data_IF_717117838523
#
_entry.id   IF_717117838523
#
_cell.length_a   1.000
_cell.length_b   1.000
_cell.length_c   1.000
_cell.angle_alpha   90.00
_cell.angle_beta   90.00
_cell.angle_gamma   90.00
#
_symmetry.space_group_name_H-M   'P 1'
#
loop_
_entity.id
_entity.type
_entity.pdbx_description
1 polymer ?
#
# COMPACT_ATOMS: atom_id res chain seq x y z
N UNK A 1 -6.24 -21.12 3.75
CA UNK A 1 -6.45 -20.00 4.63
C UNK A 1 -5.60 -20.33 6.24
N UNK A 2 -5.13 -19.79 6.16
CA UNK A 2 -4.35 -19.79 7.47
C UNK A 2 -5.30 -20.29 8.62
N UNK A 3 -4.39 -21.10 9.42
CA UNK A 3 -5.80 -21.69 10.33
C UNK A 3 -5.67 -21.04 12.19
N UNK A 4 -6.68 -20.99 12.86
CA UNK A 4 -7.09 -20.39 14.37
C UNK A 4 -5.38 -19.39 14.93
N UNK A 5 -4.62 -21.42 15.09
CA UNK A 5 -3.15 -21.37 15.27
C UNK A 5 -2.37 -20.22 14.90
N UNK A 6 -2.62 -20.19 13.33
CA UNK A 6 -1.67 -19.40 12.65
C UNK A 6 -1.80 -17.81 12.86
N UNK A 7 -3.31 -17.47 13.07
CA UNK A 7 -3.32 -15.94 12.94
C UNK A 7 -3.40 -15.86 14.82
N UNK A 8 -3.50 -16.52 15.70
CA UNK A 8 -3.41 -16.76 17.43
C UNK A 8 -1.49 -16.52 17.18
N UNK A 9 -0.45 -16.91 16.32
CA UNK A 9 1.22 -16.82 16.80
C UNK A 9 1.29 -15.81 16.25
N UNK A 10 0.57 -15.32 15.38
CA UNK A 10 1.60 -14.27 14.34
C UNK A 10 0.60 -12.71 15.21
N UNK A 11 -0.62 -13.08 15.77
CA UNK A 11 -1.20 -12.01 16.53
C UNK A 11 0.54 -11.40 17.54
N UNK A 12 0.59 -13.02 18.44
CA UNK A 12 0.86 -12.75 19.91
C UNK A 12 2.77 -12.14 19.50
N UNK A 13 3.18 -12.43 18.09
CA UNK A 13 4.26 -12.11 17.89
C UNK A 13 4.54 -10.81 17.66
N UNK A 14 3.50 -10.21 16.73
CA UNK A 14 3.35 -8.82 16.48
C UNK A 14 3.30 -7.81 17.30
N UNK A 15 2.50 -8.42 18.58
CA UNK A 15 1.74 -7.29 20.01
C UNK A 15 3.28 -7.15 20.73
N UNK A 16 4.07 -8.61 20.73
CA UNK A 16 5.44 -8.52 21.00
C UNK A 16 6.33 -7.27 20.08
N UNK A 17 6.33 -7.37 18.86
CA UNK A 17 7.09 -6.57 18.03
C UNK A 17 6.78 -4.81 17.99
N UNK A 18 5.66 -4.48 18.02
CA UNK A 18 4.29 -3.74 18.82
C UNK A 18 5.42 -2.26 19.99
N UNK A 19 5.93 -4.04 20.89
CA UNK A 19 6.05 -3.32 22.43
C UNK A 19 4.71 -2.64 22.88
N UNK A 20 3.56 -3.46 22.53
CA UNK A 20 2.38 -3.06 22.51
C UNK A 20 1.70 -2.49 23.98
N UNK A 21 1.95 -1.20 24.59
CA UNK A 21 1.38 -1.08 25.99
C UNK A 21 0.39 -1.12 25.96
N UNK A 22 -0.91 -1.86 25.59
CA UNK A 22 -2.33 -1.72 25.73
C UNK A 22 -2.98 -2.36 26.95
N UNK A 23 -3.45 -1.39 27.99
CA UNK A 23 -4.00 -2.18 29.10
C UNK A 23 -4.62 -3.40 29.41
N UNK A 24 -5.30 -3.37 28.27
CA UNK A 24 -6.67 -4.60 28.15
C UNK A 24 -6.61 -5.29 26.95
N UNK A 25 -6.65 -6.47 27.39
CA UNK A 25 -7.56 -7.37 26.21
C UNK A 25 -6.36 -7.81 25.21
N UNK A 26 -5.16 -8.05 25.44
CA UNK A 26 -3.89 -8.80 24.85
C UNK A 26 -4.10 -10.40 24.65
N UNK A 27 -4.45 -10.52 25.59
CA UNK A 27 -5.37 -12.68 25.75
C UNK A 27 -6.04 -12.33 24.74
N UNK A 28 -7.38 -11.89 24.84
CA UNK A 28 -8.18 -11.69 23.99
C UNK A 28 -8.40 -11.62 22.86
N UNK A 29 -7.35 -10.28 22.11
CA UNK A 29 -7.24 -10.27 21.02
C UNK A 29 -6.17 -11.35 20.23
N UNK A 30 -5.34 -12.05 20.61
CA UNK A 30 -4.46 -13.17 20.25
C UNK A 30 -6.05 -14.15 20.35
N UNK A 31 -6.74 -14.34 21.56
CA UNK A 31 -7.58 -15.41 21.41
C UNK A 31 -8.70 -15.95 20.53
N UNK A 32 -9.68 -14.78 20.26
CA UNK A 32 -10.58 -14.21 19.92
C UNK A 32 -10.50 -13.45 19.10
N UNK A 33 -10.22 -11.96 19.04
CA UNK A 33 -10.34 -11.27 17.82
C UNK A 33 -9.77 -10.92 16.81
N UNK A 34 -8.82 -11.61 17.03
CA UNK A 34 -8.39 -12.01 15.78
C UNK A 34 -8.62 -13.23 14.71
N UNK A 35 -9.57 -13.67 14.85
CA UNK A 35 -10.48 -14.76 14.51
C UNK A 35 -12.10 -14.07 14.30
N UNK A 36 -12.00 -12.80 14.46
CA UNK A 36 -13.59 -11.81 13.93
C UNK A 36 -14.07 -12.36 12.42
N UNK A 37 -13.08 -11.84 11.67
CA UNK A 37 -13.12 -12.28 10.11
C UNK A 37 -14.13 -13.48 9.72
N UNK A 38 -13.22 -14.38 10.30
CA UNK A 38 -13.87 -16.06 9.79
C UNK A 38 -14.84 -16.49 10.65
N UNK A 39 -15.04 -15.48 11.51
CA UNK A 39 -16.16 -15.98 12.98
C UNK A 39 -17.44 -15.49 12.14
N UNK A 40 -17.93 -14.55 11.78
CA UNK A 40 -18.79 -13.81 10.72
C UNK A 40 -19.49 -14.41 9.70
N UNK A 41 -18.78 -15.48 9.08
CA UNK A 41 -19.96 -16.51 8.41
C UNK A 41 -20.42 -17.60 9.46
N UNK A 42 -19.83 -17.79 10.28
CA UNK A 42 -20.35 -19.22 11.77
C UNK A 42 -21.32 -18.12 12.37
N UNK A 43 -21.35 -17.12 13.49
CA UNK A 43 -21.77 -16.57 14.42
C UNK A 43 -21.47 -14.93 13.69
N UNK A 44 -22.61 -14.38 12.97
CA UNK A 44 -22.36 -13.11 12.64
C UNK A 44 -23.02 -12.06 13.46
N UNK A 45 -23.90 -12.92 14.63
CA UNK A 45 -24.30 -12.10 15.57
C UNK A 45 -23.81 -11.56 16.38
N UNK A 46 -22.07 -11.85 16.66
CA UNK A 46 -21.21 -11.81 17.32
C UNK A 46 -20.23 -10.83 16.87
N UNK A 47 -20.37 -10.50 15.49
CA UNK A 47 -18.77 -10.40 15.07
C UNK A 47 -19.16 -9.13 13.37
N UNK A 48 -20.11 -8.88 13.36
CA UNK A 48 -21.14 -8.12 12.20
C UNK A 48 -20.68 -6.61 12.63
N UNK A 49 -20.48 -5.99 13.95
CA UNK A 49 -19.99 -4.52 14.19
C UNK A 49 -18.72 -4.11 14.20
N UNK A 50 -18.05 -5.24 14.08
CA UNK A 50 -16.86 -5.07 14.02
C UNK A 50 -16.48 -5.07 12.66
N UNK A 51 -17.15 -5.74 11.46
CA UNK A 51 -16.41 -6.34 9.86
C UNK A 51 -16.70 -5.13 9.09
N UNK A 52 -16.02 -4.82 8.86
CA UNK A 52 -15.91 -3.77 7.79
C UNK A 52 -16.16 -4.24 5.84
N UNK A 53 -17.65 -3.38 5.18
CA UNK A 53 -17.73 -3.92 4.14
C UNK A 53 -17.91 -2.44 3.18
N UNK A 54 -17.57 -3.07 1.87
CA UNK A 54 -17.31 -1.46 0.67
C UNK A 54 -18.33 -2.34 -0.12
N UNK A 55 -18.55 -1.34 -0.98
CA UNK A 55 -19.62 -2.01 -2.05
C UNK A 55 -19.95 -3.56 -2.07
N UNK A 56 -20.57 -3.62 -0.80
CA UNK A 56 -21.40 -5.18 -0.43
C UNK A 56 -19.99 -6.50 -0.85
N UNK A 57 -18.57 -5.97 -0.77
CA UNK A 57 -18.00 -7.42 0.01
C UNK A 57 -17.21 -6.95 0.92
N UNK A 58 -16.64 -8.10 1.86
CA UNK A 58 -16.28 -7.95 3.28
C UNK A 58 -14.95 -7.72 3.15
N UNK A 59 -14.31 -6.80 4.07
CA UNK A 59 -12.84 -6.35 4.44
C UNK A 59 -11.80 -7.77 3.80
N UNK A 60 -12.17 -8.95 4.38
CA UNK A 60 -11.53 -9.94 4.55
C UNK A 60 -11.03 -10.68 3.14
N UNK A 61 -11.75 -10.31 1.81
CA UNK A 61 -11.49 -10.57 0.49
C UNK A 61 -11.25 -9.49 -0.32
N UNK A 62 -10.80 -8.41 0.02
CA UNK A 62 -10.08 -7.33 -0.60
C UNK A 62 -10.29 -7.95 -2.62
N UNK A 63 -11.04 -6.87 -3.78
CA UNK A 63 -10.70 -6.98 -4.62
C UNK A 63 -9.16 -7.14 -4.85
N UNK A 64 -8.94 -8.16 -6.54
CA UNK A 64 -7.32 -7.80 -7.32
C UNK A 64 -7.78 -6.70 -7.41
N UNK A 65 -6.36 -5.94 -7.93
CA UNK A 65 -5.89 -5.05 -8.91
C UNK A 65 -5.90 -5.25 -10.16
N UNK A 66 -7.40 -4.86 -10.71
CA UNK A 66 -7.23 -5.09 -12.05
C UNK A 66 -6.26 -4.49 -13.20
N UNK A 67 -5.00 -5.56 -13.20
CA UNK A 67 -3.94 -4.68 -14.07
C UNK A 67 -3.82 -4.84 -15.53
N UNK A 68 -4.80 -5.65 -15.75
CA UNK A 68 -5.62 -6.26 -17.00
C UNK A 68 -5.85 -4.51 -18.10
N UNK A 69 -6.95 -3.95 -16.99
CA UNK A 69 -7.13 -3.04 -17.87
C UNK A 69 -6.03 -1.93 -17.96
N UNK A 70 -5.12 -2.08 -17.46
CA UNK A 70 -3.92 -1.13 -18.00
C UNK A 70 -3.50 -1.41 -19.25
N UNK A 71 -2.99 -2.89 -19.83
CA UNK A 71 -2.71 -3.06 -20.76
C UNK A 71 -3.14 -3.53 -21.82
N UNK A 72 -4.56 -4.08 -21.56
CA UNK A 72 -5.57 -5.43 -22.76
C UNK A 72 -5.91 -4.17 -23.47
N UNK A 73 -7.18 -3.38 -22.67
CA UNK A 73 -7.96 -2.79 -23.65
C UNK A 73 -7.49 -0.99 -24.33
N UNK A 74 -6.96 -1.27 -25.58
CA UNK A 74 -6.75 -0.53 -26.11
C UNK A 74 -7.14 0.07 -27.81
N UNK A 75 -7.38 0.79 -28.06
CA UNK A 75 -7.92 0.85 -29.60
C UNK A 75 -6.84 1.89 -30.52
N UNK A 76 -6.70 2.06 -31.52
CA UNK A 76 -6.32 3.00 -32.70
C UNK A 76 -7.58 4.34 -32.72
N UNK A 77 -6.38 5.48 -32.27
CA UNK A 77 -7.41 6.84 -32.64
C UNK A 77 -6.93 7.28 -34.31
N UNK A 78 -8.53 7.83 -34.76
CA UNK A 78 -8.52 8.68 -35.87
C UNK A 78 -7.49 9.78 -35.66
N UNK A 79 -6.25 9.27 -36.73
CA UNK A 79 -5.09 10.04 -36.83
C UNK A 79 -4.21 9.64 -36.23
N UNK A 80 -4.15 8.21 -35.85
CA UNK A 80 -3.00 7.61 -35.11
C UNK A 80 -3.21 7.65 -33.75
N UNK A 81 -1.88 6.70 -33.43
CA UNK A 81 -1.76 6.53 -31.92
C UNK A 81 -3.11 5.38 -31.33
N UNK A 82 -2.72 5.06 -30.02
CA UNK A 82 -3.84 4.19 -29.17
C UNK A 82 -4.41 4.94 -27.87
N UNK A 83 -5.28 4.56 -27.46
CA UNK A 83 -6.04 5.41 -26.71
C UNK A 83 -6.56 3.98 -25.86
N UNK A 84 -6.26 3.96 -24.37
CA UNK A 84 -7.19 3.27 -23.50
C UNK A 84 -9.03 3.38 -23.96
N UNK A 85 -9.45 2.32 -23.82
CA UNK A 85 -11.34 2.08 -24.35
C UNK A 85 -11.99 2.16 -22.83
N UNK A 86 -11.08 1.53 -21.88
CA UNK A 86 -11.55 1.10 -20.67
C UNK A 86 -10.83 2.47 -19.31
N UNK A 87 -11.56 3.20 -18.68
CA UNK A 87 -10.88 3.86 -17.56
C UNK A 87 -10.59 2.94 -16.96
N UNK A 88 -9.19 2.81 -16.02
CA UNK A 88 -8.73 2.19 -14.61
C UNK A 88 -9.36 2.43 -13.62
N UNK A 89 -9.70 1.56 -12.75
CA UNK A 89 -10.12 1.47 -11.48
C UNK A 89 -9.97 0.80 -10.58
N UNK A 90 -8.90 1.50 -10.07
CA UNK A 90 -7.59 0.61 -8.50
C UNK A 90 -9.15 0.17 -7.88
N UNK A 91 -9.84 -1.39 -7.76
CA UNK A 91 -10.63 -1.71 -7.00
C UNK A 91 -10.09 -1.54 -5.78
N UNK A 92 -8.94 -2.89 -5.72
CA UNK A 92 -8.19 -2.65 -4.54
C UNK A 92 -8.01 -1.53 -3.46
N UNK A 93 -7.83 -0.89 -4.30
CA UNK A 93 -6.87 0.78 -3.33
C UNK A 93 -8.19 1.25 -2.74
N UNK A 94 -9.30 1.64 -3.25
CA UNK A 94 -10.65 1.87 -2.81
C UNK A 94 -11.08 1.07 -1.85
N UNK A 95 -11.02 0.04 -1.58
CA UNK A 95 -11.78 -0.91 -0.97
C UNK A 95 -10.79 -1.28 0.35
N UNK A 96 -9.57 -1.04 0.45
CA UNK A 96 -8.43 -1.18 1.11
C UNK A 96 -8.26 0.35 2.48
N UNK A 97 -8.36 1.18 1.09
CA UNK A 97 -7.81 2.44 1.90
C UNK A 97 -9.06 2.34 2.85
N UNK A 98 -10.34 3.22 2.49
CA UNK A 98 -11.51 2.57 2.94
C UNK A 98 -11.79 1.60 4.15
N UNK A 99 -11.28 0.44 4.33
CA UNK A 99 -11.04 -0.20 5.46
C UNK A 99 -9.89 0.13 6.36
N UNK A 100 -8.95 0.60 6.14
CA UNK A 100 -7.73 0.77 6.70
C UNK A 100 -7.94 2.11 7.53
N UNK A 101 -9.00 2.85 6.87
CA UNK A 101 -9.69 4.56 7.47
C UNK A 101 -10.43 4.31 8.34
N UNK A 102 -11.38 3.29 8.36
CA UNK A 102 -11.87 2.90 9.01
C UNK A 102 -11.35 2.15 10.63
N UNK A 103 -10.59 1.36 10.10
CA UNK A 103 -10.14 1.01 11.71
C UNK A 103 -8.91 1.38 12.31
N UNK A 104 -8.11 2.55 11.39
CA UNK A 104 -7.69 3.27 12.21
C UNK A 104 -7.90 4.34 13.00
N UNK A 105 -9.18 5.17 12.40
CA UNK A 105 -10.00 6.00 13.06
C UNK A 105 -10.93 5.51 14.25
N UNK A 106 -11.58 3.94 14.17
CA UNK A 106 -12.29 3.54 15.40
C UNK A 106 -11.60 2.77 16.33
N UNK A 107 -10.25 2.44 15.68
CA UNK A 107 -9.24 1.97 17.12
C UNK A 107 -9.17 3.12 18.04
N UNK A 108 -8.70 4.37 17.30
CA UNK A 108 -8.19 5.39 17.88
C UNK A 108 -9.03 6.32 18.86
N UNK A 109 -10.39 6.57 18.32
CA UNK A 109 -11.16 7.02 18.78
C UNK A 109 -12.02 6.12 20.25
N UNK A 110 -11.90 4.71 20.30
CA UNK A 110 -12.28 3.88 21.38
C UNK A 110 -11.08 3.95 22.01
N UNK A 111 -10.25 3.73 22.02
CA UNK A 111 -8.98 3.72 22.46
C UNK A 111 -8.58 5.28 23.55
N UNK A 112 -8.64 6.67 22.36
CA UNK A 112 -8.87 8.16 23.19
C UNK A 112 -9.66 8.16 24.05
N UNK A 113 -11.27 6.80 23.93
CA UNK A 113 -12.16 7.10 25.32
C UNK A 113 -12.37 5.90 26.18
N UNK A 114 -11.07 5.68 26.49
CA UNK A 114 -10.80 4.34 27.25
C UNK A 114 -12.09 3.05 26.68
N UNK A 115 -12.53 2.97 25.44
CA UNK A 115 -12.90 1.57 25.34
C UNK A 115 -12.27 0.94 24.47
N UNK A 116 -11.14 0.61 25.93
CA UNK A 116 -10.24 -0.38 25.13
C UNK A 116 -10.19 -1.90 24.35
N UNK A 117 -11.01 -2.70 25.02
CA UNK A 117 -11.63 -4.07 24.71
C UNK A 117 -12.57 -3.46 23.35
N UNK A 118 -13.34 -2.83 23.28
CA UNK A 118 -14.08 -2.37 21.96
C UNK A 118 -13.02 -2.11 21.00
N UNK A 119 -11.89 -1.52 21.10
CA UNK A 119 -10.95 -0.83 20.20
C UNK A 119 -10.49 -2.26 19.82
N UNK A 120 -9.57 -3.12 20.67
CA UNK A 120 -9.54 -4.07 20.43
C UNK A 120 -9.66 -4.92 20.02
N UNK A 121 -11.26 -5.22 19.50
CA UNK A 121 -12.08 -5.90 18.73
C UNK A 121 -11.95 -5.39 17.09
N UNK A 122 -11.80 -4.14 17.20
CA UNK A 122 -11.65 -4.18 15.32
C UNK A 122 -10.30 -3.93 15.04
N UNK A 123 -9.37 -3.79 15.84
CA UNK A 123 -7.98 -4.18 15.80
C UNK A 123 -7.87 -5.77 15.02
N UNK A 124 -8.56 -6.36 15.71
CA UNK A 124 -8.36 -7.47 15.44
C UNK A 124 -8.78 -8.44 14.26
N UNK A 125 -9.50 -7.50 13.87
CA UNK A 125 -9.90 -7.69 11.86
C UNK A 125 -9.23 -6.83 11.53
N UNK A 126 -8.17 -6.00 11.94
CA UNK A 126 -7.86 -5.45 10.44
C UNK A 126 -6.21 -6.49 11.04
N UNK A 127 -5.64 -6.57 11.97
CA UNK A 127 -5.08 -7.70 12.19
C UNK A 127 -5.12 -9.03 11.08
N UNK A 128 -6.31 -9.43 11.33
CA UNK A 128 -6.43 -10.58 10.75
C UNK A 128 -5.99 -10.66 8.81
N UNK A 129 -6.74 -9.58 8.64
CA UNK A 129 -6.58 -9.12 7.26
C UNK A 129 -5.08 -8.92 6.65
N UNK A 130 -4.48 -8.94 7.66
CA UNK A 130 -3.00 -8.16 7.13
C UNK A 130 -2.05 -9.54 7.42
N UNK A 131 -2.62 -10.58 8.00
CA UNK A 131 -1.88 -11.78 7.98
C UNK A 131 -2.57 -12.72 6.84
N UNK A 132 -3.42 -12.51 6.30
CA UNK A 132 -4.15 -13.45 5.32
C UNK A 132 -3.75 -12.91 3.90
N UNK A 133 -3.48 -11.51 3.71
CA UNK A 133 -2.85 -11.13 3.35
C UNK A 133 -1.26 -11.39 2.28
N UNK A 134 -0.57 -11.79 3.53
CA UNK A 134 0.56 -11.83 3.54
C UNK A 134 1.27 -13.16 3.69
N UNK A 135 0.40 -14.30 4.72
CA UNK A 135 0.70 -15.71 4.76
C UNK A 135 -0.79 -16.65 3.99
N UNK A 136 0.08 -17.88 3.87
CA UNK A 136 -0.87 -19.01 3.05
C UNK A 136 -1.47 -18.47 1.85
N UNK A 137 -2.56 -19.35 1.25
CA UNK A 137 -3.16 -19.13 0.23
C UNK A 137 -3.89 -18.02 -0.10
N UNK A 138 -3.82 -17.04 0.96
CA UNK A 138 -4.75 -15.93 0.88
C UNK A 138 -3.57 -14.74 0.16
N UNK A 139 -2.31 -14.95 0.17
CA UNK A 139 -1.81 -13.99 -0.26
C UNK A 139 -1.30 -13.81 -1.75
N UNK A 140 -2.15 -14.80 -2.33
CA UNK A 140 -3.19 -15.60 -3.50
C UNK A 140 -3.53 -14.32 -4.23
N UNK A 141 -4.36 -13.34 -3.24
CA UNK A 141 -5.53 -12.21 -3.44
C UNK A 141 -4.96 -10.17 -3.31
N UNK A 142 -5.51 -10.01 -3.79
CA UNK A 142 -5.07 -8.59 -3.88
C UNK A 142 -4.20 -8.00 -4.93
N UNK A 143 -2.98 -7.02 -4.39
CA UNK A 143 -2.05 -6.22 -5.41
C UNK A 143 -1.37 -7.51 -5.91
N UNK A 144 -1.26 -7.54 -7.23
CA UNK A 144 -0.72 -9.00 -8.16
C UNK A 144 -1.51 -9.95 -7.76
N UNK A 145 -2.17 -10.09 -7.47
CA UNK A 145 -3.03 -11.51 -7.66
C UNK A 145 -3.61 -12.60 -8.52
N UNK A 146 -3.40 -13.72 -7.95
CA UNK A 146 -3.29 -14.86 -9.44
C UNK A 146 -4.59 -15.91 -8.73
N UNK A 147 -4.54 -16.23 -9.40
CA UNK A 147 -5.86 -17.48 -9.25
C UNK A 147 -4.51 -18.51 -8.95
N UNK A 148 -5.91 -19.66 -7.80
CA UNK A 148 -5.07 -21.80 -7.40
C UNK A 148 -5.46 -21.65 -8.59
N UNK A 149 -6.27 -21.74 -9.60
CA UNK A 149 -6.02 -22.65 -10.82
C UNK A 149 -4.92 -22.34 -11.70
N UNK A 150 -4.54 -21.17 -11.89
CA UNK A 150 -3.62 -20.76 -12.81
C UNK A 150 -2.38 -21.42 -11.89
N UNK A 151 -1.95 -21.83 -11.04
CA UNK A 151 -1.12 -22.33 -10.25
C UNK A 151 -0.83 -23.59 -10.31
N UNK A 152 -2.03 -24.45 -10.41
CA UNK A 152 -2.34 -26.10 -10.70
C UNK A 152 -1.75 -26.28 -11.90
N UNK A 153 -2.24 -25.23 -12.98
CA UNK A 153 -1.88 -25.99 -14.16
C UNK A 153 -0.59 -25.40 -14.41
N UNK A 154 0.63 -24.31 -13.59
CA UNK A 154 1.54 -24.01 -14.32
C UNK A 154 2.68 -25.47 -13.47
N UNK A 155 2.11 -25.87 -12.32
CA UNK A 155 2.91 -27.18 -11.67
C UNK A 155 2.49 -28.66 -12.14
N UNK A 156 1.14 -28.67 -12.83
CA UNK A 156 1.04 -29.84 -13.09
C UNK A 156 0.16 -30.48 -12.01
N UNK A 157 0.19 -29.51 -10.60
CA UNK A 157 -0.78 -30.73 -10.06
C UNK A 157 -1.33 -29.81 -9.13
N UNK A 158 -2.83 -30.09 -8.47
CA UNK A 158 -3.07 -29.34 -7.48
C UNK A 158 -2.26 -28.69 -6.27
N UNK A 159 -2.32 -27.75 -6.29
CA UNK A 159 -1.61 -26.82 -5.01
C UNK A 159 -2.51 -26.35 -3.72
N UNK A 160 -3.64 -27.04 -3.85
CA UNK A 160 -4.20 -26.31 -2.16
C UNK A 160 -4.22 -26.89 -0.87
N UNK A 161 -3.55 -28.41 -1.06
CA UNK A 161 -2.97 -28.88 0.10
C UNK A 161 -1.39 -28.31 0.82
N UNK A 162 -0.79 -28.26 -0.42
CA UNK A 162 0.39 -27.60 -0.11
C UNK A 162 0.33 -25.96 0.20
N UNK A 163 -0.23 -25.45 0.09
CA UNK A 163 -1.14 -24.10 0.38
C UNK A 163 -1.40 -23.57 1.71
N UNK A 164 -2.24 -24.56 2.03
CA UNK A 164 -3.07 -24.62 3.32
C UNK A 164 -2.02 -25.34 4.25
N UNK A 165 -1.57 -26.06 4.20
CA UNK A 165 -0.25 -26.72 5.09
C UNK A 165 1.26 -26.11 5.38
N UNK A 166 1.50 -24.86 5.01
CA UNK A 166 2.44 -24.02 5.11
C UNK A 166 2.74 -24.20 6.65
N UNK A 167 3.91 -24.21 7.03
CA UNK A 167 3.70 -24.32 8.33
C UNK A 167 4.23 -22.59 8.77
N UNK A 168 3.73 -22.54 9.96
CA UNK A 168 3.64 -20.86 10.56
C UNK A 168 5.12 -20.75 11.58
N UNK A 169 6.41 -20.53 11.22
CA UNK A 169 7.32 -20.55 12.19
C UNK A 169 7.47 -19.33 12.88
N UNK A 170 7.74 -19.64 14.17
CA UNK A 170 7.88 -18.73 15.79
C UNK A 170 8.97 -18.22 15.23
N UNK A 171 8.75 -17.03 15.76
CA UNK A 171 10.02 -15.59 15.81
C UNK A 171 10.42 -15.05 14.24
N UNK A 172 9.74 -15.56 13.18
CA UNK A 172 9.77 -15.13 11.94
C UNK A 172 10.14 -13.59 11.94
N UNK A 173 10.11 -12.52 12.21
CA UNK A 173 10.90 -11.13 12.72
C UNK A 173 11.58 -10.97 13.47
N UNK A 174 12.25 -11.85 13.60
CA UNK A 174 13.71 -11.47 14.59
C UNK A 174 13.93 -10.96 15.46
N UNK A 175 14.50 -9.37 15.43
CA UNK A 175 14.28 -8.22 16.17
C UNK A 175 13.69 -7.14 16.06
N UNK A 176 12.95 -7.48 14.91
CA UNK A 176 11.85 -6.35 14.63
C UNK A 176 11.64 -5.40 15.89
N UNK A 177 11.67 -3.99 15.19
CA UNK A 177 10.69 -3.45 16.23
C UNK A 177 9.41 -2.72 15.14
N UNK A 178 8.55 -1.93 15.72
CA UNK A 178 7.30 -1.46 14.61
C UNK A 178 7.44 0.08 14.84
N UNK A 179 7.07 0.66 13.75
CA UNK A 179 7.78 1.78 13.34
C UNK A 179 5.87 2.40 13.20
N UNK A 180 5.95 3.33 13.58
CA UNK A 180 4.43 4.57 13.09
C UNK A 180 3.99 4.56 11.66
N UNK A 181 3.46 4.45 11.27
CA UNK A 181 3.02 4.76 9.51
C UNK A 181 2.82 5.85 9.10
N UNK A 182 2.44 7.03 10.18
CA UNK A 182 1.77 8.67 10.33
C UNK A 182 1.09 8.56 11.38
N UNK A 183 1.53 10.16 10.90
CA UNK A 183 1.26 11.53 12.41
C UNK A 183 -0.17 11.99 12.02
N UNK A 184 -0.96 11.34 10.80
CA UNK A 184 -2.77 11.43 10.83
C UNK A 184 -3.25 10.00 10.54
N UNK A 185 -4.48 9.95 10.52
CA UNK A 185 -5.36 8.66 10.13
C UNK A 185 -5.02 8.72 8.20
N UNK A 186 -4.80 9.76 7.96
CA UNK A 186 -4.66 9.93 6.67
C UNK A 186 -3.15 9.69 5.45
N UNK A 187 -2.32 9.56 6.53
CA UNK A 187 -0.81 9.28 6.41
C UNK A 187 -0.41 7.70 6.82
N UNK A 188 -1.38 7.40 7.77
CA UNK A 188 -1.04 6.41 8.55
C UNK A 188 -1.88 5.21 7.55
N UNK A 189 -2.90 5.20 6.60
CA UNK A 189 -3.90 4.54 5.92
C UNK A 189 -2.98 4.62 4.06
N UNK A 190 -2.43 5.77 3.78
CA UNK A 190 -1.28 5.84 3.01
C UNK A 190 0.05 5.20 2.89
N UNK A 191 0.15 5.11 4.09
CA UNK A 191 1.42 4.41 4.43
C UNK A 191 1.52 2.93 4.39
N UNK A 192 0.77 2.58 4.91
CA UNK A 192 0.17 0.91 5.49
C UNK A 192 -0.42 0.36 4.39
N UNK A 193 -1.36 0.98 3.20
CA UNK A 193 -1.48 0.40 2.06
C UNK A 193 -0.29 0.35 1.30
N UNK A 194 0.85 1.20 1.04
CA UNK A 194 1.87 1.06 0.40
C UNK A 194 2.81 -0.34 1.08
N UNK A 195 2.67 -0.45 2.31
CA UNK A 195 3.42 -1.91 2.85
C UNK A 195 2.74 -2.93 2.61
N UNK A 196 1.21 -2.84 2.94
CA UNK A 196 0.65 -3.84 2.24
C UNK A 196 0.88 -4.37 0.97
N UNK A 197 0.88 -3.07 -0.16
CA UNK A 197 1.12 -3.71 -1.63
C UNK A 197 2.42 -4.71 -1.48
N UNK A 198 3.38 -3.59 -0.76
CA UNK A 198 4.91 -4.38 -0.72
C UNK A 198 4.86 -6.17 0.10
N UNK A 199 4.25 -6.22 1.20
CA UNK A 199 4.09 -7.50 1.81
C UNK A 199 3.58 -8.41 1.26
N UNK A 200 2.35 -7.86 0.23
CA UNK A 200 1.78 -8.98 -0.73
C UNK A 200 2.66 -9.67 -1.98
N UNK A 201 2.94 -8.87 -2.18
CA UNK A 201 3.72 -8.84 -3.73
C UNK A 201 5.03 -9.83 -3.24
N UNK A 202 5.32 -9.64 -2.36
CA UNK A 202 6.29 -10.11 -1.58
C UNK A 202 6.36 -11.78 -1.61
N UNK A 203 5.19 -11.88 -0.73
CA UNK A 203 4.50 -13.34 -0.23
C UNK A 203 4.25 -13.98 -1.41
N UNK A 204 3.86 -13.42 -2.62
CA UNK A 204 3.22 -14.15 -3.55
C UNK A 204 4.31 -14.81 -4.11
N UNK A 205 5.73 -14.08 -4.36
CA UNK A 205 7.17 -14.46 -4.96
C UNK A 205 6.99 -15.70 -3.77
N UNK A 206 7.38 -15.50 -2.68
CA UNK A 206 7.50 -16.64 -1.45
C UNK A 206 6.78 -18.24 -1.87
N UNK A 207 5.46 -17.68 -2.37
CA UNK A 207 4.62 -18.94 -2.93
C UNK A 207 5.35 -19.42 -3.90
N UNK A 208 5.42 -18.13 -5.30
CA UNK A 208 6.32 -18.74 -6.13
C UNK A 208 7.27 -19.27 -5.92
N UNK A 209 7.83 -18.91 -5.39
CA UNK A 209 9.84 -19.84 -5.01
C UNK A 209 9.23 -21.22 -4.17
N UNK A 210 8.54 -21.52 -3.25
CA UNK A 210 7.53 -22.62 -2.83
C UNK A 210 7.33 -23.62 -3.11
N UNK A 211 6.48 -23.28 -4.41
CA UNK A 211 6.06 -24.08 -5.24
C UNK A 211 6.69 -24.63 -6.87
N UNK A 212 7.38 -23.65 -7.02
CA UNK A 212 8.62 -23.94 -8.62
C UNK A 212 10.04 -24.00 -8.22
N UNK A 213 10.63 -23.36 -7.50
CA UNK A 213 11.85 -23.69 -7.28
C UNK A 213 12.83 -24.69 -5.99
N UNK A 214 13.57 -25.03 -6.27
CA UNK A 214 14.13 -26.05 -5.37
C UNK A 214 15.10 -24.98 -4.28
N UNK A 215 13.90 -24.91 -3.33
CA UNK A 215 14.67 -24.18 -2.36
C UNK A 215 14.71 -24.28 -0.63
N UNK A 216 15.56 -24.31 0.41
CA UNK A 216 15.12 -24.43 1.59
C UNK A 216 13.96 -24.61 2.06
N UNK A 217 13.84 -25.69 1.80
CA UNK A 217 11.67 -25.88 2.86
C UNK A 217 11.24 -24.83 3.90
N UNK A 218 11.90 -23.87 4.22
CA UNK A 218 11.71 -23.17 5.56
C UNK A 218 12.21 -21.83 5.76
N UNK A 219 12.66 -21.51 4.01
CA UNK A 219 12.91 -19.67 3.97
C UNK A 219 11.79 -18.88 3.41
N UNK A 220 10.83 -19.71 2.88
CA UNK A 220 9.59 -18.54 2.40
C UNK A 220 8.31 -18.54 3.28
N UNK A 221 8.33 -19.80 3.88
CA UNK A 221 6.97 -19.44 4.98
C UNK A 221 7.51 -18.52 6.07
N UNK A 222 8.75 -18.69 6.45
CA UNK A 222 9.77 -17.84 7.34
C UNK A 222 9.12 -16.23 6.79
N UNK A 223 9.63 -15.89 5.43
CA UNK A 223 9.40 -14.37 5.48
C UNK A 223 8.11 -14.16 5.42
N UNK A 224 7.25 -15.06 4.53
CA UNK A 224 5.49 -14.60 4.78
C UNK A 224 5.03 -14.30 6.25
N UNK A 225 5.66 -14.89 7.37
CA UNK A 225 5.36 -14.76 8.52
C UNK A 225 5.87 -13.69 8.90
N UNK A 226 7.53 -13.00 8.78
CA UNK A 226 8.00 -12.11 8.92
C UNK A 226 6.94 -10.81 8.46
N UNK A 227 6.86 -10.79 7.45
CA UNK A 227 5.82 -9.77 6.43
C UNK A 227 4.81 -9.89 7.03
N UNK A 228 4.04 -10.56 7.37
CA UNK A 228 2.81 -10.34 8.60
C UNK A 228 2.55 -9.76 9.77
N UNK A 229 3.85 -10.73 10.62
CA UNK A 229 4.06 -9.65 11.56
C UNK A 229 4.61 -8.44 11.65
N UNK A 230 5.59 -7.66 11.05
CA UNK A 230 5.92 -6.53 10.43
C UNK A 230 4.20 -5.49 10.38
N UNK A 231 3.99 -6.34 9.23
CA UNK A 231 2.83 -5.06 9.00
C UNK A 231 1.86 -4.97 10.34
N UNK A 232 1.41 -5.99 10.74
CA UNK A 232 0.25 -6.20 12.40
C UNK A 232 1.11 -5.20 13.52
N UNK A 233 2.30 -5.31 13.11
CA UNK A 233 3.34 -4.83 14.69
C UNK A 233 3.06 -3.41 13.92
N UNK A 234 3.36 -2.58 12.88
CA UNK A 234 3.26 -1.42 12.47
C UNK A 234 1.72 -0.96 12.79
N UNK A 235 0.49 -1.55 12.50
CA UNK A 235 -0.50 -1.23 12.56
C UNK A 235 -0.80 -1.13 14.49
N UNK A 236 -0.04 -2.20 15.17
CA UNK A 236 -0.56 -1.55 16.47
C UNK A 236 0.28 -0.30 17.18
N UNK A 237 1.50 0.16 16.94
CA UNK A 237 1.76 0.59 16.54
C UNK A 237 1.32 2.39 16.44
N UNK A 238 1.08 2.16 15.51
CA UNK A 238 0.25 3.44 14.69
C UNK A 238 -1.03 3.69 15.16
N UNK A 239 -1.79 2.53 15.45
CA UNK A 239 -2.90 2.72 16.70
C UNK A 239 -3.02 3.53 17.90
N UNK A 240 -1.99 2.79 18.20
CA UNK A 240 -1.37 3.06 19.85
C UNK A 240 -1.20 4.82 19.88
N UNK A 241 0.10 5.48 18.48
CA UNK A 241 0.43 6.41 18.44
C UNK A 241 -1.34 7.66 18.10
N UNK A 242 -1.93 7.05 17.11
CA UNK A 242 -3.42 7.72 16.82
C UNK A 242 -4.31 8.05 17.84
N UNK A 243 -3.86 7.23 18.77
CA UNK A 243 -4.78 7.23 20.06
C UNK A 243 -4.34 8.13 20.99
N UNK A 244 -2.78 8.85 21.07
CA UNK A 244 -2.28 9.46 21.68
C UNK A 244 -1.20 8.30 23.06
N UNK A 245 -1.69 7.25 22.42
CA UNK A 245 -0.80 6.45 24.06
C UNK A 245 1.00 6.33 23.58
N UNK A 246 1.23 6.20 22.42
CA UNK A 246 2.90 6.39 21.96
C UNK A 246 3.21 7.27 21.17
N UNK A 247 4.35 8.51 21.76
CA UNK A 247 4.98 9.33 20.73
C UNK A 247 5.51 8.50 19.74
N UNK A 248 5.27 9.64 18.50
CA UNK A 248 6.11 9.35 17.54
C UNK A 248 6.69 10.79 16.75
N UNK A 249 7.90 10.18 16.10
CA UNK A 249 8.98 11.30 15.26
C UNK A 249 9.01 11.46 14.00
N UNK A 250 8.62 12.33 12.73
CA UNK A 250 7.87 11.94 11.85
C UNK A 250 9.61 12.84 11.13
N UNK A 251 10.20 12.36 9.89
CA UNK A 251 11.31 13.02 8.99
C UNK A 251 10.45 14.18 8.35
N UNK A 252 10.90 15.15 8.48
CA UNK A 252 10.49 16.86 7.62
C UNK A 252 10.28 16.17 6.41
N UNK A 253 10.71 15.45 5.64
CA UNK A 253 10.98 15.00 4.19
C UNK A 253 10.99 13.42 4.09
N UNK A 254 10.02 12.98 3.04
CA UNK A 254 10.01 11.57 2.94
C UNK A 254 10.23 11.37 1.34
N UNK A 255 10.26 10.95 0.58
CA UNK A 255 10.53 9.86 -0.16
C UNK A 255 8.74 10.15 -1.33
N UNK A 256 8.51 10.58 -2.37
CA UNK A 256 7.61 9.87 -2.73
C UNK A 256 7.36 8.52 -2.71
N UNK A 257 8.07 7.94 -3.09
CA UNK A 257 8.17 6.20 -3.48
C UNK A 257 8.09 5.18 -2.42
N UNK A 258 7.99 5.92 -0.90
CA UNK A 258 7.43 5.24 0.23
C UNK A 258 5.69 4.60 0.26
N UNK A 259 5.15 5.72 -0.68
CA UNK A 259 3.73 5.54 -1.05
C UNK A 259 3.65 4.68 -2.60
N UNK A 260 2.57 4.14 -2.50
CA UNK A 260 2.34 2.80 -3.69
C UNK A 260 1.67 3.95 -4.25
N UNK A 261 1.84 4.03 -5.83
CA UNK A 261 0.84 4.42 -7.07
C UNK A 261 -0.56 3.70 -6.93
N UNK A 262 -1.56 4.45 -6.94
CA UNK A 262 -2.98 4.21 -7.28
C UNK A 262 -3.21 3.58 -8.94
N UNK A 263 -2.70 4.32 -9.42
CA UNK A 263 -2.34 4.00 -11.00
C UNK A 263 -0.80 4.24 -11.41
N UNK A 264 -0.74 2.94 -12.17
CA UNK A 264 0.76 2.74 -12.32
C UNK A 264 1.04 3.10 -14.18
N UNK A 265 2.47 3.51 -14.41
CA UNK A 265 2.42 3.56 -15.65
C UNK A 265 2.88 1.72 -16.36
N UNK A 266 1.84 1.35 -16.58
CA UNK A 266 1.87 -0.54 -17.45
C UNK A 266 0.96 -0.06 -18.86
N UNK A 267 2.26 -0.01 -19.83
CA UNK A 267 2.08 0.18 -21.19
C UNK A 267 2.99 -0.47 -21.93
N UNK A 268 2.82 -1.06 -23.02
CA UNK A 268 3.22 -1.41 -24.51
C UNK A 268 5.06 -2.30 -24.13
N UNK A 269 5.92 -1.97 -23.43
CA UNK A 269 6.97 -2.18 -23.15
C UNK A 269 7.80 -1.59 -21.86
N UNK A 270 8.38 -2.44 -20.64
CA UNK A 270 8.84 -1.39 -19.71
C UNK A 270 9.23 -2.50 -18.61
N UNK A 271 10.07 -1.91 -17.91
CA UNK A 271 10.87 -2.51 -16.43
C UNK A 271 9.51 -2.70 -15.57
N UNK A 272 9.03 -1.96 -15.77
CA UNK A 272 7.38 -1.16 -14.50
C UNK A 272 6.49 -2.57 -14.42
N UNK A 273 6.60 -3.36 -14.96
CA UNK A 273 5.75 -4.55 -14.07
C UNK A 273 5.90 -5.07 -12.48
N UNK A 274 7.22 -4.52 -11.83
CA UNK A 274 7.96 -4.61 -10.62
C UNK A 274 8.12 -4.05 -9.96
N UNK A 275 7.57 -2.41 -9.72
CA UNK A 275 7.50 -1.44 -8.99
C UNK A 275 8.15 -1.53 -7.70
N UNK A 276 6.66 -2.29 -7.34
CA UNK A 276 6.83 -3.22 -5.53
C UNK A 276 7.84 -3.85 -4.83
N UNK A 277 8.63 -4.19 -6.47
CA UNK A 277 9.82 -4.73 -5.82
C UNK A 277 11.33 -3.90 -6.43
N UNK A 278 10.99 -2.90 -6.45
CA UNK A 278 11.95 -1.97 -7.33
C UNK A 278 12.52 -1.20 -5.88
N UNK A 279 13.98 -1.61 -5.25
CA UNK A 279 14.55 -1.04 -4.16
C UNK A 279 14.84 0.36 -4.46
N UNK A 280 15.16 1.36 -5.10
CA UNK A 280 15.41 2.53 -5.14
C UNK A 280 14.63 3.93 -4.74
N UNK A 281 14.75 4.01 -3.70
CA UNK A 281 14.07 5.37 -3.39
C UNK A 281 14.14 6.62 -3.96
N UNK A 282 14.90 6.62 -4.30
CA UNK A 282 15.68 7.82 -5.01
C UNK A 282 15.37 8.06 -6.73
N UNK A 283 15.02 6.56 -7.11
CA UNK A 283 14.95 6.88 -8.52
C UNK A 283 13.87 5.84 -8.94
N UNK A 284 12.52 6.75 -9.99
CA UNK A 284 12.20 5.66 -10.67
C UNK A 284 12.19 5.72 -12.39
N UNK A 285 11.74 4.92 -13.17
CA UNK A 285 12.16 4.75 -14.19
C UNK A 285 11.33 4.12 -15.45
N UNK A 286 10.53 4.66 -16.11
CA UNK A 286 9.46 4.41 -16.76
C UNK A 286 9.50 4.80 -18.35
N UNK A 287 8.39 4.17 -19.23
CA UNK A 287 8.49 4.38 -20.40
C UNK A 287 7.38 5.41 -21.05
N UNK A 288 7.56 6.33 -21.64
CA UNK A 288 6.65 6.98 -22.23
C UNK A 288 6.07 7.09 -23.34
N UNK A 289 4.92 5.89 -23.60
CA UNK A 289 3.59 5.24 -24.59
C UNK A 289 2.60 5.79 -24.07
N UNK A 290 2.03 6.25 -25.30
CA UNK A 290 0.68 6.51 -25.26
C UNK A 290 0.20 7.68 -24.58
N UNK A 291 -0.63 6.68 -23.84
CA UNK A 291 -1.55 7.23 -22.45
C UNK A 291 -0.60 6.75 -21.19
N UNK A 292 0.31 7.12 -20.52
CA UNK A 292 1.19 6.79 -19.32
C UNK A 292 0.75 7.62 -17.90
N UNK A 293 0.40 7.10 -17.09
CA UNK A 293 0.38 7.40 -16.10
C UNK A 293 1.04 7.23 -14.35
N UNK A 294 1.74 8.04 -13.76
CA UNK A 294 2.00 7.87 -12.70
C UNK A 294 1.15 8.08 -11.80
N UNK A 295 0.21 7.96 -11.17
CA UNK A 295 -0.64 8.64 -10.09
C UNK A 295 -0.62 8.19 -8.49
N UNK A 296 -0.71 9.17 -7.62
CA UNK A 296 -0.70 8.76 -6.00
C UNK A 296 -1.70 9.36 -5.58
N UNK A 297 -2.23 8.90 -4.99
CA UNK A 297 -3.56 9.76 -4.17
C UNK A 297 -2.46 9.96 -2.78
N UNK A 298 -2.36 11.02 -2.50
CA UNK A 298 -1.85 11.63 -1.67
C UNK A 298 -2.54 12.80 -0.22
N UNK A 299 -2.14 12.33 0.84
CA UNK A 299 -2.93 13.14 2.06
C UNK A 299 -3.23 14.53 1.97
N UNK A 300 -4.10 14.84 1.67
CA UNK A 300 -4.12 16.98 2.03
C UNK A 300 -3.98 16.87 3.05
N UNK A 301 -3.18 18.22 3.00
CA UNK A 301 -3.00 19.27 4.26
C UNK A 301 -1.64 18.44 5.26
N UNK A 302 -0.80 17.48 4.69
CA UNK A 302 0.27 16.92 5.17
C UNK A 302 1.55 17.31 4.94
N UNK A 303 1.75 17.48 3.44
CA UNK A 303 2.88 17.90 2.69
C UNK A 303 2.48 19.68 2.58
N UNK A 304 3.82 20.04 2.86
CA UNK A 304 4.37 21.26 2.45
C UNK A 304 4.25 21.18 0.79
N UNK A 305 5.29 20.94 0.18
CA UNK A 305 5.60 21.05 -1.33
C UNK A 305 6.06 19.82 -2.00
N UNK A 306 6.15 19.55 -2.88
CA UNK A 306 7.02 18.14 -3.70
C UNK A 306 7.70 18.65 -4.66
N UNK A 307 9.08 18.07 -4.52
CA UNK A 307 10.08 18.30 -5.99
C UNK A 307 10.92 17.24 -6.21
N UNK A 308 11.15 17.17 -7.76
CA UNK A 308 11.70 16.27 -8.36
C UNK A 308 12.57 16.25 -9.64
N UNK A 309 13.40 15.69 -10.05
CA UNK A 309 14.51 16.08 -10.93
C UNK A 309 13.55 15.00 -12.44
N UNK A 310 12.87 16.00 -13.35
CA UNK A 310 12.46 14.67 -14.51
C UNK A 310 13.46 14.72 -15.94
N UNK A 311 14.21 13.50 -16.19
CA UNK A 311 14.27 13.63 -16.96
C UNK A 311 13.71 12.71 -18.36
N UNK A 312 14.12 12.63 -19.74
CA UNK A 312 13.39 12.01 -20.88
C UNK A 312 14.90 11.43 -21.26
N UNK A 313 14.98 10.31 -21.87
CA UNK A 313 16.09 9.59 -22.91
C UNK A 313 14.92 9.29 -24.07
N UNK A 314 15.01 9.84 -24.94
CA UNK A 314 14.76 9.77 -26.08
C UNK A 314 14.82 8.56 -26.95
N UNK A 315 13.78 7.91 -27.75
CA UNK A 315 14.13 7.00 -28.45
C UNK A 315 15.00 7.62 -29.94
N UNK A 316 14.59 8.41 -30.22
CA UNK A 316 14.79 9.37 -31.40
C UNK A 316 15.07 10.45 -31.42
N UNK A 317 16.04 11.29 -32.20
CA UNK A 317 16.15 13.08 -32.09
C UNK A 317 14.99 13.77 -32.00
N UNK A 318 13.90 13.12 -32.90
CA UNK A 318 12.65 14.33 -32.78
C UNK A 318 11.60 13.62 -32.15
N UNK A 319 11.60 12.36 -31.10
CA UNK A 319 10.78 12.21 -30.04
C UNK A 319 10.72 12.95 -29.12
N UNK A 320 9.43 12.97 -28.49
CA UNK A 320 8.91 14.12 -27.80
C UNK A 320 7.85 13.71 -27.40
N UNK A 321 7.96 14.39 -26.19
CA UNK A 321 6.69 13.73 -25.00
C UNK A 321 5.80 15.20 -24.31
N UNK A 322 4.70 14.95 -24.24
CA UNK A 322 3.68 16.05 -23.59
C UNK A 322 3.52 15.97 -21.85
N UNK A 323 3.99 16.20 -21.27
CA UNK A 323 4.25 15.95 -19.84
C UNK A 323 2.79 16.76 -18.67
N UNK A 324 2.15 16.28 -18.23
CA UNK A 324 1.45 16.96 -17.02
C UNK A 324 2.12 16.77 -15.77
N UNK A 325 1.75 17.33 -14.93
CA UNK A 325 1.90 17.31 -13.36
C UNK A 325 0.68 17.81 -13.48
N UNK A 326 0.22 16.80 -11.99
CA UNK A 326 -0.88 16.74 -11.59
C UNK A 326 -1.60 17.31 -9.79
N UNK A 327 -2.19 17.85 -9.00
CA UNK A 327 -2.54 18.02 -8.12
C UNK A 327 -3.88 17.90 -7.99
N UNK A 328 -4.47 17.62 -7.06
CA UNK A 328 -6.01 17.44 -6.63
C UNK A 328 -6.87 16.63 -8.21
N UNK A 329 -6.43 16.45 -8.91
CA UNK A 329 -6.39 15.52 -10.26
C UNK A 329 -6.47 16.79 -11.48
N UNK A 330 -6.28 17.89 -10.92
CA UNK A 330 -6.13 18.89 -12.15
C UNK A 330 -4.57 19.73 -12.22
N UNK A 331 -4.51 19.78 -13.85
CA UNK A 331 -2.91 19.97 -14.44
C UNK A 331 -2.33 21.39 -13.22
N UNK A 332 -1.41 21.25 -12.60
CA UNK A 332 -0.53 22.49 -12.04
C UNK A 332 0.44 23.11 -13.22
N UNK A 333 0.99 22.21 -14.17
CA UNK A 333 2.26 22.61 -14.81
C UNK A 333 2.08 21.95 -16.13
N UNK A 334 2.25 22.50 -17.32
CA UNK A 334 2.45 21.45 -18.38
C UNK A 334 4.22 21.76 -19.16
N UNK A 335 4.48 20.48 -19.94
CA UNK A 335 5.72 21.24 -20.68
C UNK A 335 5.89 19.80 -21.65
N UNK A 336 7.16 20.07 -22.64
CA UNK A 336 7.03 19.17 -23.38
C UNK A 336 8.89 18.78 -23.47
N UNK A 337 9.02 17.29 -22.81
CA UNK A 337 10.33 16.56 -23.16
C UNK A 337 10.51 16.54 -24.82
N UNK A 338 12.07 16.87 -25.00
CA UNK A 338 12.44 16.62 -26.26
C UNK A 338 13.72 16.22 -25.68
N UNK A 339 15.04 15.80 -27.20
CA UNK A 339 16.26 15.57 -27.35
C UNK A 339 16.90 16.92 -26.66
N UNK A 340 16.19 18.45 -27.39
CA UNK A 340 16.89 19.54 -26.95
C UNK A 340 16.18 20.25 -25.41
N UNK A 341 15.55 19.74 -25.10
CA UNK A 341 15.09 19.87 -23.31
C UNK A 341 15.06 18.65 -22.76
N UNK A 342 15.74 17.89 -22.52
CA UNK A 342 15.79 16.70 -21.96
C UNK A 342 15.61 16.13 -20.50
N UNK A 343 15.29 17.45 -20.25
CA UNK A 343 14.99 17.60 -18.60
C UNK A 343 14.47 18.52 -17.71
N UNK A 344 13.79 18.57 -16.80
CA UNK A 344 12.67 19.66 -16.02
C UNK A 344 12.77 19.13 -14.63
N UNK A 345 13.20 20.32 -13.80
CA UNK A 345 12.58 20.32 -12.31
C UNK A 345 11.22 20.42 -12.17
N UNK A 346 10.90 19.49 -11.24
CA UNK A 346 9.32 19.74 -11.09
C UNK A 346 9.04 20.11 -9.15
N UNK A 347 8.03 21.00 -9.07
CA UNK A 347 7.90 21.43 -8.31
C UNK A 347 6.28 21.56 -7.70
N UNK A 348 5.52 21.55 -7.02
CA UNK A 348 4.49 21.70 -6.57
C UNK A 348 4.11 21.80 -5.51
N UNK A 349 3.16 22.76 -5.15
CA UNK A 349 3.24 23.15 -3.27
C UNK A 349 2.13 22.96 -3.01
N UNK A 350 1.90 22.47 -1.67
CA UNK A 350 0.77 21.31 -0.83
C UNK A 350 0.18 20.67 -1.75
N UNK A 351 1.08 18.84 -2.18
CA UNK A 351 0.86 18.32 -2.89
C UNK A 351 -0.55 17.89 -1.70
N UNK A 352 -1.95 17.08 -3.08
CA UNK A 352 -2.51 16.44 -2.38
C UNK A 352 -3.92 16.03 -3.79
N UNK A 353 -4.70 14.52 -2.87
CA UNK A 353 -5.52 13.93 -3.78
C UNK A 353 -4.52 13.19 -4.59
N UNK A 354 -5.20 13.19 -5.52
CA UNK A 354 -4.86 12.43 -7.04
C UNK A 354 -3.65 13.70 -7.57
N UNK A 355 -2.21 13.39 -7.66
CA UNK A 355 -1.29 13.76 -7.56
C UNK A 355 -0.22 12.85 -8.34
N UNK A 356 0.61 13.38 -9.25
CA UNK A 356 1.35 12.74 -9.92
C UNK A 356 1.59 13.60 -11.57
N UNK A 357 2.10 12.26 -12.50
CA UNK A 357 2.41 12.77 -13.94
C UNK A 357 1.37 11.77 -14.96
N UNK A 358 0.73 12.63 -16.34
CA UNK A 358 0.57 11.93 -16.64
C UNK A 358 0.82 12.22 -18.30
N UNK A 359 1.11 11.75 -19.13
CA UNK A 359 2.32 11.57 -20.37
C UNK A 359 1.78 11.44 -21.58
N UNK A 360 1.33 12.30 -22.44
CA UNK A 360 0.79 11.80 -23.61
C UNK A 360 2.01 11.92 -25.09
N UNK A 361 1.61 10.73 -25.82
CA UNK A 361 2.60 10.35 -26.84
C UNK A 361 1.65 9.85 -28.01
N UNK A 362 1.98 10.28 -29.23
CA UNK A 362 1.51 9.42 -30.16
C UNK A 362 2.22 7.65 -30.56
N UNK A 363 3.24 7.88 -30.14
CA UNK A 363 4.41 6.19 -30.13
C UNK A 363 4.91 6.36 -28.98
N UNK A 364 5.54 4.96 -28.51
CA UNK A 364 6.29 5.15 -27.92
C UNK A 364 7.54 5.60 -27.94
N UNK A 365 8.06 7.28 -27.43
CA UNK A 365 8.81 7.75 -27.61
C UNK A 365 10.30 7.75 -26.93
N UNK A 366 10.35 6.98 -25.52
CA UNK A 366 11.80 6.92 -25.13
C UNK A 366 11.17 6.63 -23.50
N UNK A 367 12.35 6.72 -22.81
CA UNK A 367 12.24 6.73 -21.13
C UNK A 367 12.10 7.92 -20.14
N UNK A 368 11.56 7.78 -19.14
CA UNK A 368 11.19 9.14 -18.59
C UNK A 368 11.61 8.69 -17.09
N UNK A 369 12.45 8.94 -16.67
CA UNK A 369 13.36 8.69 -15.18
C UNK A 369 12.88 10.31 -14.64
N UNK A 370 12.50 9.56 -13.17
CA UNK A 370 11.97 10.83 -12.06
C UNK A 370 13.03 10.23 -11.13
N UNK A 371 13.56 11.42 -10.66
CA UNK A 371 14.98 11.15 -10.04
C UNK A 371 14.70 12.19 -8.59
N UNK A 372 14.83 11.85 -7.70
CA UNK A 372 14.58 12.06 -6.22
C UNK A 372 13.29 12.96 -5.93
N UNK A 373 12.55 12.00 -5.84
CA UNK A 373 11.21 12.29 -5.85
C UNK A 373 11.02 12.64 -4.40
N UNK A 374 10.51 13.88 -3.57
CA UNK A 374 10.75 14.23 -2.14
C UNK A 374 9.19 15.37 -1.81
N UNK A 375 8.86 14.48 -1.18
CA UNK A 375 7.71 15.43 -0.32
C UNK A 375 8.62 16.42 0.80
N UNK A 376 7.95 17.16 1.14
CA UNK A 376 8.25 18.27 2.80
C UNK A 376 6.91 18.03 3.48
N UNK A 377 7.45 17.57 4.60
CA UNK A 377 6.06 17.85 5.63
C UNK A 377 5.93 19.19 5.85
N UNK A 378 4.58 19.23 5.97
CA UNK A 378 4.18 20.98 6.67
C UNK A 378 4.78 20.98 8.00
N UNK A 379 5.62 22.12 8.47
CA UNK A 379 6.05 22.41 9.95
C UNK A 379 4.98 22.33 10.72
N UNK A 380 5.53 21.65 12.36
CA UNK A 380 4.27 22.48 13.42
C UNK A 380 4.11 23.93 13.08
N UNK A 381 3.00 24.36 12.85
CA UNK A 381 2.55 25.48 13.18
C UNK A 381 2.86 26.31 14.47
N UNK A 382 3.95 26.91 14.95
CA UNK A 382 4.37 27.63 16.47
C UNK A 382 2.09 27.66 16.83
N UNK A 383 1.41 27.44 17.71
CA UNK A 383 0.44 27.91 18.14
C UNK A 383 0.94 29.68 18.38
N UNK A 384 -0.61 30.51 17.77
CA UNK A 384 0.13 32.12 18.14
C UNK A 384 0.61 32.14 19.17
N UNK A 385 1.70 33.10 19.79
CA UNK A 385 1.75 33.06 21.06
C UNK A 385 0.86 34.01 21.74
N UNK A 386 0.14 33.40 23.01
CA UNK A 386 -0.80 34.05 23.61
C UNK A 386 -0.30 35.42 24.04
N UNK A 387 -0.24 36.42 23.21
CA UNK A 387 -0.29 38.01 23.56
C UNK A 387 -0.73 37.98 25.43
N UNK A 388 0.78 37.61 25.74
CA UNK A 388 1.22 38.27 27.68
C UNK A 388 -0.10 39.28 27.64
N UNK A 389 -1.19 39.11 28.32
CA UNK A 389 -1.91 40.32 29.14
C UNK A 389 -1.32 41.06 29.80
N UNK A 390 -1.00 42.59 28.68
CA UNK A 390 -0.31 43.64 29.50
C UNK A 390 -1.34 44.16 30.54
N UNK A 391 -1.49 43.78 31.49
CA UNK A 391 -1.80 44.79 32.42
C UNK A 391 -0.60 44.89 34.10
N UNK A 392 -0.51 45.85 34.40
CA UNK A 392 -1.36 47.06 34.94
C UNK A 392 -1.04 48.59 33.56
#
# INVERSE_FOLDING_TARGET
>A
MPGDKTHQLLTAEALTRADCNCPIGRDELIRQYCLYPDLYFVHPEQTEEYNFFFEGIQFHYPPNVPYVDLYRYWQHQPGGGLQRTYPFRNDNFRHVEAAFRHYFQTVADCWRRQDYDRGCRFLGVLLHFLQDATFGMHALEGPGGTDLFALDRLSGEPQLERLTGLPCPENAAGEYRARVLGASVDEAVARLYAEYVRATNDSLHCIFRFLFVPAVADSQPRQMAANAVRLCADAIATSEHLAGLRPAEFPSTVPLTIFEPFEFPLGGSGKYRFLSLCQDQHKLSFWAHYDTRLLYVLPKNIFQSFSAGLRFIPLTPSSRVAVELLTDGQPAAQFILSAQHPSQELALTAPGGVCGLRLNTAESVGEIILHRPTLRRLGKTKPPLKQADQNP
#
